data_IF_194056551333
#
_entry.id   IF_194056551333
#
_cell.length_a   1.000
_cell.length_b   1.000
_cell.length_c   1.000
_cell.angle_alpha   90.00
_cell.angle_beta   90.00
_cell.angle_gamma   90.00
#
_symmetry.space_group_name_H-M   'P 1'
#
loop_
_entity.id
_entity.type
_entity.pdbx_description
1 polymer ?
#
# COMPACT_ATOMS: atom_id res chain seq x y z
N UNK A 1 -35.83 51.91 5.81
CA UNK A 1 -35.02 51.92 6.57
C UNK A 1 -34.33 50.38 6.40
N UNK A 2 -33.82 49.87 5.66
CA UNK A 2 -32.97 48.79 5.84
C UNK A 2 -31.86 48.72 6.77
N UNK A 3 -32.13 48.06 7.77
CA UNK A 3 -30.74 47.59 8.76
C UNK A 3 -29.88 46.26 8.10
N UNK A 4 -28.66 46.60 7.35
CA UNK A 4 -28.70 45.57 6.97
C UNK A 4 -27.37 45.24 8.06
N UNK A 5 -28.06 43.70 8.60
CA UNK A 5 -26.97 42.54 9.62
C UNK A 5 -25.95 42.31 9.11
N UNK A 6 -25.11 43.85 9.44
CA UNK A 6 -23.61 42.65 9.14
C UNK A 6 -22.74 41.44 10.18
N UNK A 7 -22.98 40.54 9.59
CA UNK A 7 -22.72 39.89 10.52
C UNK A 7 -20.71 39.23 10.56
N UNK A 8 -20.24 39.81 11.80
CA UNK A 8 -18.81 39.57 12.15
C UNK A 8 -17.95 38.60 11.55
N UNK A 9 -18.26 37.88 9.93
CA UNK A 9 -17.80 36.85 9.99
C UNK A 9 -15.74 36.50 10.10
N UNK A 10 -15.16 37.88 9.58
CA UNK A 10 -14.09 38.24 9.78
C UNK A 10 -12.83 37.42 10.56
N UNK A 11 -13.41 37.16 11.74
CA UNK A 11 -12.62 36.38 12.61
C UNK A 11 -12.58 34.71 12.53
N UNK A 12 -13.46 34.29 11.72
CA UNK A 12 -14.29 33.09 12.03
C UNK A 12 -13.35 31.70 12.28
N UNK A 13 -12.70 32.18 11.06
CA UNK A 13 -11.00 31.13 10.51
C UNK A 13 -9.97 31.12 11.60
N UNK A 14 -9.84 32.18 12.10
CA UNK A 14 -9.00 32.35 13.48
C UNK A 14 -9.52 31.66 14.52
N UNK A 15 -10.60 32.07 14.84
CA UNK A 15 -11.55 31.38 15.87
C UNK A 15 -11.41 29.39 16.21
N UNK A 16 -11.59 29.73 14.63
CA UNK A 16 -12.09 27.92 14.15
C UNK A 16 -10.49 27.20 13.69
N UNK A 17 -9.48 27.81 13.88
CA UNK A 17 -8.06 27.36 13.90
C UNK A 17 -7.86 26.93 15.12
N UNK A 18 -7.13 25.33 14.69
CA UNK A 18 -6.89 24.48 16.44
C UNK A 18 -4.76 25.26 16.29
N UNK A 19 -4.97 25.71 17.35
CA UNK A 19 -3.57 26.20 17.36
C UNK A 19 -2.55 24.91 17.02
N UNK A 20 -3.07 23.50 17.68
CA UNK A 20 -2.09 22.08 17.99
C UNK A 20 -2.52 21.54 16.56
N UNK A 21 -3.46 21.85 15.37
CA UNK A 21 -3.21 21.53 14.07
C UNK A 21 -2.29 21.57 13.38
N UNK A 22 -1.43 20.90 12.80
CA UNK A 22 0.08 20.58 12.03
C UNK A 22 -0.91 21.40 10.13
N UNK A 23 -0.41 22.85 10.13
CA UNK A 23 -1.03 23.36 8.93
C UNK A 23 -0.42 22.33 7.33
N UNK A 24 -1.53 22.79 6.29
CA UNK A 24 -0.56 22.20 5.44
C UNK A 24 0.56 22.50 5.02
N UNK A 25 1.12 23.78 4.87
CA UNK A 25 2.41 24.23 4.36
C UNK A 25 3.45 23.54 5.54
N UNK A 26 3.07 22.92 6.70
CA UNK A 26 4.07 22.37 7.73
C UNK A 26 3.82 20.61 6.92
N UNK A 27 2.61 20.08 6.57
CA UNK A 27 2.58 18.98 6.22
C UNK A 27 3.13 18.87 5.11
N UNK A 28 3.45 19.87 4.29
CA UNK A 28 4.18 19.81 2.61
C UNK A 28 5.73 20.11 2.80
N UNK A 29 5.75 20.62 3.77
CA UNK A 29 7.31 20.68 4.59
C UNK A 29 7.68 19.25 4.65
N UNK A 30 9.34 19.30 4.40
CA UNK A 30 9.62 17.84 4.87
C UNK A 30 8.88 16.55 3.76
N UNK A 31 8.32 16.82 2.76
CA UNK A 31 7.56 15.41 2.20
C UNK A 31 6.62 14.76 3.41
N UNK A 32 5.93 15.43 4.70
CA UNK A 32 4.90 14.46 5.07
C UNK A 32 4.10 13.78 5.12
N UNK A 33 3.53 14.65 4.35
CA UNK A 33 2.36 14.18 3.23
C UNK A 33 2.31 12.72 2.81
N UNK A 34 3.19 13.28 2.25
CA UNK A 34 3.77 11.63 0.99
C UNK A 34 4.60 10.56 1.64
N UNK A 35 5.87 11.36 2.55
CA UNK A 35 6.57 10.27 3.24
C UNK A 35 5.73 9.40 4.07
N UNK A 36 4.82 9.53 4.93
CA UNK A 36 3.54 8.62 5.44
C UNK A 36 3.34 8.05 5.83
N UNK A 37 2.96 7.91 3.97
CA UNK A 37 1.88 7.28 3.26
C UNK A 37 3.13 5.62 2.15
N UNK A 38 4.37 6.54 2.57
CA UNK A 38 5.12 5.43 1.69
C UNK A 38 5.54 4.66 3.12
N UNK A 39 5.93 5.14 4.02
CA UNK A 39 6.26 4.14 5.25
C UNK A 39 4.36 3.48 5.74
N UNK A 40 3.79 3.73 5.63
CA UNK A 40 2.53 2.95 5.72
C UNK A 40 2.52 1.67 4.48
N UNK A 41 2.84 2.06 3.29
CA UNK A 41 3.15 1.17 2.32
C UNK A 41 3.81 -0.05 2.71
N UNK A 42 5.20 0.34 3.16
CA UNK A 42 6.04 -0.36 3.84
C UNK A 42 6.25 -1.21 4.60
N UNK A 43 5.35 -1.05 6.09
CA UNK A 43 4.84 -1.58 6.70
C UNK A 43 3.88 -2.82 6.59
N UNK A 44 3.04 -2.77 5.00
CA UNK A 44 2.30 -3.50 4.16
C UNK A 44 2.55 -4.72 4.07
N UNK A 45 4.10 -4.67 3.01
CA UNK A 45 4.72 -5.80 2.36
C UNK A 45 5.55 -6.88 3.14
N UNK A 46 5.29 -6.91 4.44
CA UNK A 46 5.43 -7.48 5.41
C UNK A 46 4.58 -7.53 6.52
N UNK A 47 3.20 -7.82 6.87
CA UNK A 47 2.60 -7.75 8.09
C UNK A 47 3.53 -7.89 9.28
N UNK A 48 4.01 -6.75 10.10
CA UNK A 48 4.46 -7.31 11.18
C UNK A 48 3.55 -7.49 12.45
N UNK A 49 2.30 -7.36 12.12
CA UNK A 49 1.31 -7.65 12.75
C UNK A 49 0.63 -8.91 13.20
N UNK A 50 0.79 -9.43 14.43
CA UNK A 50 0.49 -10.88 14.62
C UNK A 50 -0.59 -11.32 14.12
N UNK A 51 -1.77 -11.09 14.09
CA UNK A 51 -3.22 -11.43 12.87
C UNK A 51 -2.46 -11.77 11.75
N UNK A 52 -2.34 -10.39 10.90
CA UNK A 52 -2.27 -10.57 9.58
C UNK A 52 -1.19 -11.32 9.04
N UNK A 53 -0.16 -11.45 9.52
CA UNK A 53 1.18 -12.81 8.96
C UNK A 53 0.08 -14.05 9.18
N UNK A 54 -0.67 -14.27 10.06
CA UNK A 54 -1.04 -15.56 10.93
C UNK A 54 -2.07 -15.76 9.83
N UNK A 55 -2.99 -15.01 9.69
CA UNK A 55 -3.82 -15.40 8.53
C UNK A 55 -3.39 -15.58 7.13
N UNK A 56 -2.45 -14.78 6.43
CA UNK A 56 -1.28 -14.92 5.04
C UNK A 56 -0.67 -15.93 5.19
N UNK A 57 0.42 -16.68 6.54
CA UNK A 57 1.39 -17.31 6.24
C UNK A 57 0.87 -18.65 7.08
N UNK A 58 0.82 -18.52 8.57
CA UNK A 58 0.50 -19.94 9.08
C UNK A 58 -0.88 -20.59 9.36
N UNK A 59 -1.77 -19.78 8.94
CA UNK A 59 -3.34 -19.81 8.55
C UNK A 59 -3.34 -20.96 7.44
N UNK A 60 -3.11 -20.65 6.24
CA UNK A 60 -3.16 -20.39 4.97
C UNK A 60 -1.71 -21.04 3.81
N UNK A 61 -0.39 -20.55 3.88
CA UNK A 61 0.31 -21.23 3.26
C UNK A 61 0.64 -21.79 3.37
N UNK A 62 1.02 -21.81 4.79
CA UNK A 62 2.21 -22.91 5.55
C UNK A 62 1.47 -24.52 5.60
N UNK A 63 0.11 -24.49 6.16
CA UNK A 63 -0.91 -25.41 6.00
C UNK A 63 -0.90 -25.93 4.44
N UNK A 64 -1.49 -25.33 3.71
CA UNK A 64 -1.52 -25.47 1.53
C UNK A 64 -0.43 -25.93 1.24
N UNK A 65 0.63 -26.05 1.54
CA UNK A 65 1.93 -26.11 1.56
C UNK A 65 2.32 -27.61 2.08
N UNK A 66 1.79 -27.62 3.04
CA UNK A 66 2.30 -28.99 4.12
C UNK A 66 3.61 -28.70 5.03
N UNK A 67 3.42 -27.51 5.58
CA UNK A 67 4.80 -27.21 5.90
C UNK A 67 4.27 -27.38 7.76
N UNK A 68 2.94 -27.15 8.07
CA UNK A 68 2.17 -26.70 9.58
C UNK A 68 1.46 -27.47 9.01
N UNK A 69 0.55 -28.17 10.73
CA UNK A 69 -0.55 -28.80 10.31
C UNK A 69 -0.94 -28.79 12.29
N UNK A 70 -2.32 -28.52 12.08
CA UNK A 70 -2.81 -28.74 13.46
C UNK A 70 -2.38 -29.71 14.45
N UNK A 71 -2.37 -29.28 15.37
CA UNK A 71 -1.72 -30.44 16.77
C UNK A 71 -3.35 -30.46 17.06
N UNK A 72 -4.13 -30.02 17.26
CA UNK A 72 -5.07 -30.05 18.07
C UNK A 72 -6.69 -30.52 16.85
N UNK A 73 -7.74 -31.91 17.27
CA UNK A 73 -8.55 -32.10 16.38
C UNK A 73 -9.95 -31.17 16.70
N UNK A 74 -10.03 -30.91 17.74
CA UNK A 74 -11.30 -29.67 18.34
C UNK A 74 -11.22 -28.31 17.26
N UNK A 75 -10.11 -27.39 16.54
CA UNK A 75 -10.28 -26.97 15.73
C UNK A 75 -11.48 -26.96 14.34
N UNK A 76 -12.54 -26.31 14.35
CA UNK A 76 -13.11 -26.89 13.60
C UNK A 76 -13.35 -26.28 12.03
N UNK A 77 -12.32 -25.60 11.88
CA UNK A 77 -11.81 -24.73 10.80
C UNK A 77 -10.35 -24.90 10.34
N UNK A 78 -9.79 -25.89 9.52
CA UNK A 78 -8.57 -26.23 9.44
C UNK A 78 -8.29 -25.78 7.57
N UNK A 79 -7.40 -25.00 7.68
CA UNK A 79 -7.01 -24.80 6.31
C UNK A 79 -5.74 -25.85 5.78
N UNK A 80 -5.58 -26.62 6.94
CA UNK A 80 -4.68 -28.34 6.12
C UNK A 80 -5.72 -29.19 5.76
N UNK A 81 -7.24 -28.96 5.99
CA UNK A 81 -8.27 -29.88 5.20
C UNK A 81 -8.96 -28.79 4.33
N UNK A 82 -8.42 -27.94 3.77
CA UNK A 82 -9.08 -27.11 2.91
C UNK A 82 -10.46 -26.52 3.19
N UNK A 83 -10.66 -26.42 4.70
CA UNK A 83 -11.69 -25.86 5.06
C UNK A 83 -11.36 -24.53 5.67
N UNK A 84 -10.99 -23.55 5.46
CA UNK A 84 -11.00 -22.40 6.38
C UNK A 84 -12.72 -21.87 6.43
N UNK A 85 -12.39 -20.89 7.73
CA UNK A 85 -13.80 -19.95 7.86
C UNK A 85 -13.88 -19.02 6.68
N UNK A 86 -15.13 -18.47 6.61
CA UNK A 86 -15.15 -17.18 5.47
C UNK A 86 -14.21 -16.13 6.18
N UNK A 87 -14.31 -15.91 7.11
CA UNK A 87 -13.50 -14.44 7.72
C UNK A 87 -12.05 -14.54 7.47
N UNK A 88 -11.35 -16.03 8.16
CA UNK A 88 -10.37 -16.22 7.61
C UNK A 88 -9.72 -15.91 6.43
N UNK A 89 -10.38 -16.55 5.35
CA UNK A 89 -10.31 -16.37 3.61
C UNK A 89 -10.19 -14.54 3.11
N UNK A 90 -11.48 -14.32 4.05
CA UNK A 90 -11.28 -12.15 3.83
C UNK A 90 -10.82 -11.87 4.34
N UNK A 91 -9.80 -12.13 5.22
CA UNK A 91 -8.54 -11.01 5.95
C UNK A 91 -7.55 -10.84 4.42
N UNK A 92 -6.77 -11.89 4.27
CA UNK A 92 -6.18 -11.11 3.37
C UNK A 92 -6.15 -10.98 2.19
N UNK A 93 -7.72 -10.55 1.83
CA UNK A 93 -7.67 -10.21 0.58
C UNK A 93 -8.40 -9.03 1.20
N UNK A 94 -9.91 -8.33 2.05
CA UNK A 94 -10.58 -7.36 1.67
C UNK A 94 -9.74 -6.34 2.56
N UNK A 95 -8.99 -6.59 3.33
CA UNK A 95 -8.56 -5.54 4.45
C UNK A 95 -6.85 -5.01 4.07
N UNK A 96 -6.47 -6.45 3.31
CA UNK A 96 -4.74 -6.04 3.00
C UNK A 96 -5.27 -5.04 1.08
N UNK A 97 -6.38 -4.83 0.55
CA UNK A 97 -6.60 -4.13 -0.94
C UNK A 97 -7.10 -2.75 -0.22
N UNK A 98 -7.81 -2.53 0.70
CA UNK A 98 -8.26 -1.52 1.57
C UNK A 98 -7.29 -0.56 2.28
N UNK A 99 -6.29 -1.32 3.28
CA UNK A 99 -5.32 -0.59 3.78
C UNK A 99 -3.96 0.04 2.42
N UNK A 100 -4.13 -0.92 1.83
CA UNK A 100 -3.25 -0.68 0.12
C UNK A 100 -3.86 0.76 -0.48
N UNK A 101 -4.89 0.39 -0.72
CA UNK A 101 -5.39 1.62 -1.84
C UNK A 101 -5.42 3.02 -1.14
N UNK A 102 -5.41 2.97 -0.14
CA UNK A 102 -5.83 4.33 0.85
C UNK A 102 -4.65 5.00 0.82
N UNK A 103 -3.30 4.83 1.00
CA UNK A 103 -2.00 5.40 1.14
C UNK A 103 -1.78 5.44 -0.74
N UNK A 104 -1.55 4.50 -1.22
CA UNK A 104 -1.07 4.83 -2.70
C UNK A 104 -2.05 5.62 -3.51
N UNK A 105 -3.62 5.90 -3.28
CA UNK A 105 -4.42 6.67 -4.36
C UNK A 105 -3.97 8.53 -3.40
N UNK A 106 -3.33 8.18 -2.66
CA UNK A 106 -3.22 8.85 -1.58
C UNK A 106 -1.59 10.05 -1.65
N UNK A 107 -0.91 9.16 -2.40
CA UNK A 107 0.39 9.45 -2.96
C UNK A 107 -0.12 9.53 -4.49
N UNK A 108 -0.35 9.24 -5.48
CA UNK A 108 -0.42 9.04 -6.74
C UNK A 108 -1.13 10.13 -7.17
N UNK A 109 -2.23 10.64 -6.66
CA UNK A 109 -3.39 11.79 -6.69
C UNK A 109 -2.09 12.85 -6.02
N UNK A 110 -1.58 13.14 -4.83
CA UNK A 110 -0.99 13.77 -4.08
C UNK A 110 0.30 14.80 -4.58
N UNK A 111 0.82 14.03 -5.03
CA UNK A 111 2.54 14.48 -5.83
C UNK A 111 2.66 14.13 -7.37
N UNK A 112 3.71 15.28 -7.64
CA UNK A 112 4.36 15.07 -9.38
C UNK A 112 5.61 14.63 -8.80
N UNK A 113 6.17 14.47 -7.44
CA UNK A 113 7.79 13.53 -7.40
C UNK A 113 7.28 12.33 -7.65
N UNK A 114 8.44 12.31 -8.54
CA UNK A 114 8.40 10.38 -9.22
C UNK A 114 9.27 9.57 -8.51
N UNK A 115 9.87 9.97 -7.52
CA UNK A 115 10.49 9.36 -6.57
C UNK A 115 9.16 8.34 -5.43
N UNK A 116 8.48 9.63 -5.05
CA UNK A 116 7.34 9.28 -4.13
C UNK A 116 6.22 8.07 -5.07
N UNK A 117 6.39 8.89 -6.48
CA UNK A 117 5.12 7.71 -6.93
C UNK A 117 5.81 6.31 -7.45
N UNK A 118 7.46 6.43 -7.61
CA UNK A 118 7.96 4.56 -7.87
C UNK A 118 7.72 3.83 -6.15
N UNK A 119 7.90 4.68 -5.50
CA UNK A 119 8.05 4.09 -4.03
C UNK A 119 6.36 3.53 -4.21
N UNK A 120 5.04 4.18 -4.28
CA UNK A 120 3.84 3.67 -4.26
C UNK A 120 3.81 2.88 -5.41
N UNK A 121 4.16 2.86 -6.15
CA UNK A 121 3.73 1.67 -7.58
C UNK A 121 4.57 0.31 -7.10
N UNK A 122 5.95 0.17 -6.90
CA UNK A 122 6.96 -0.52 -6.40
C UNK A 122 6.49 -0.99 -4.96
N UNK A 123 6.01 -0.78 -3.95
CA UNK A 123 5.46 -1.23 -3.02
C UNK A 123 3.83 -1.34 -3.13
N UNK A 124 2.85 -1.20 -4.00
CA UNK A 124 1.96 -1.88 -4.59
C UNK A 124 1.97 -3.34 -4.85
N UNK A 125 3.04 -3.20 -5.69
CA UNK A 125 3.28 -4.53 -6.36
C UNK A 125 4.00 -5.17 -5.63
N UNK A 126 4.45 -5.10 -4.07
CA UNK A 126 5.47 -5.95 -3.54
C UNK A 126 4.09 -6.58 -2.29
N UNK A 127 3.07 -6.03 -2.28
CA UNK A 127 2.25 -6.10 -1.12
C UNK A 127 0.82 -7.08 -2.09
N UNK A 128 0.59 -6.81 -3.42
CA UNK A 128 -0.82 -7.17 -4.06
C UNK A 128 -0.25 -8.35 -4.81
N UNK A 129 0.97 -8.75 -5.26
CA UNK A 129 1.56 -9.99 -5.71
C UNK A 129 0.87 -11.13 -5.10
N UNK A 130 1.11 -10.94 -3.61
CA UNK A 130 0.89 -12.19 -2.52
C UNK A 130 -0.36 -12.41 -2.75
N UNK A 131 -1.57 -11.68 -2.88
CA UNK A 131 -3.00 -11.28 -2.86
C UNK A 131 -3.36 -12.44 -4.11
N UNK A 132 -2.73 -11.56 -5.27
CA UNK A 132 -2.77 -12.33 -6.42
C UNK A 132 -2.57 -13.67 -6.78
N UNK A 133 -1.27 -14.18 -6.33
CA UNK A 133 -0.63 -15.37 -5.68
C UNK A 133 -1.53 -16.25 -4.95
N UNK A 134 -2.50 -15.83 -3.95
CA UNK A 134 -3.49 -16.66 -3.39
C UNK A 134 -4.93 -16.77 -3.63
N UNK A 135 -5.22 -15.69 -4.67
CA UNK A 135 -6.35 -15.65 -4.70
C UNK A 135 -6.80 -15.27 -6.59
N UNK A 136 -5.96 -15.85 -7.14
CA UNK A 136 -6.25 -15.54 -8.50
C UNK A 136 -6.15 -14.21 -9.12
N UNK A 137 -7.48 -13.78 -9.46
CA UNK A 137 -8.32 -12.59 -10.23
C UNK A 137 -8.29 -12.02 -9.39
N UNK A 138 -8.19 -10.63 -8.91
CA UNK A 138 -8.05 -9.71 -7.98
C UNK A 138 -8.54 -8.25 -8.66
N UNK A 139 -9.24 -7.44 -8.09
CA UNK A 139 -9.26 -5.98 -8.79
C UNK A 139 -7.80 -5.18 -8.60
N UNK A 140 -7.50 -4.81 -9.69
CA UNK A 140 -6.29 -4.09 -9.55
C UNK A 140 -5.94 -3.11 -10.56
N UNK A 141 -6.36 -3.14 -12.02
CA UNK A 141 -6.11 -1.87 -12.72
C UNK A 141 -7.29 -0.63 -12.51
N UNK A 142 -8.75 -1.29 -11.97
CA UNK A 142 -9.67 -0.42 -12.19
C UNK A 142 -9.85 0.46 -10.91
N UNK A 143 -8.81 0.08 -9.86
CA UNK A 143 -9.34 0.46 -8.30
C UNK A 143 -8.98 1.63 -8.49
N UNK A 144 -8.09 2.24 -9.65
CA UNK A 144 -8.04 3.89 -9.31
C UNK A 144 -9.18 5.03 -10.03
N UNK A 145 -9.63 3.99 -10.77
CA UNK A 145 -11.04 5.19 -11.16
C UNK A 145 -12.39 4.61 -9.89
N UNK A 146 -12.58 6.25 -9.08
CA UNK A 146 -13.27 6.22 -8.46
C UNK A 146 -14.99 5.91 -9.25
N UNK A 147 -15.29 5.94 -10.46
CA UNK A 147 -16.87 6.15 -10.65
C UNK A 147 -17.48 4.97 -10.29
N UNK A 148 -17.28 4.06 -10.05
CA UNK A 148 -17.76 2.70 -9.93
C UNK A 148 -17.96 2.19 -8.28
N UNK A 149 -19.19 1.55 -7.80
CA UNK A 149 -19.11 1.03 -6.59
C UNK A 149 -18.45 -0.72 -6.71
N UNK A 150 -18.93 -1.06 -8.03
CA UNK A 150 -18.56 -2.09 -8.14
C UNK A 150 -17.12 -2.39 -9.08
N UNK A 151 -15.81 -2.49 -8.67
CA UNK A 151 -14.86 -2.77 -9.30
C UNK A 151 -14.92 -4.21 -9.96
N UNK A 152 -14.64 -4.35 -11.54
CA UNK A 152 -14.09 -5.91 -11.94
C UNK A 152 -13.24 -6.10 -11.80
N UNK A 153 -12.97 -7.40 -11.27
CA UNK A 153 -11.50 -8.35 -11.33
C UNK A 153 -11.13 -8.62 -12.46
N UNK A 154 -10.06 -8.15 -12.12
CA UNK A 154 -8.56 -8.57 -13.70
C UNK A 154 -7.66 -10.07 -13.49
N UNK A 155 -7.61 -10.71 -14.48
CA UNK A 155 -7.50 -11.77 -14.65
C UNK A 155 -6.12 -11.81 -14.05
N UNK A 156 -5.59 -13.05 -12.83
CA UNK A 156 -4.12 -12.91 -12.68
C UNK A 156 -3.25 -12.61 -14.35
N UNK A 157 -3.30 -12.96 -14.92
CA UNK A 157 -2.28 -12.56 -16.22
C UNK A 157 -2.41 -11.47 -16.41
N UNK A 158 -3.67 -10.30 -16.42
CA UNK A 158 -3.79 -8.80 -16.20
C UNK A 158 -2.92 -8.00 -15.26
N UNK A 159 -3.46 -8.73 -13.92
CA UNK A 159 -2.63 -8.18 -13.23
C UNK A 159 -1.32 -8.20 -13.08
N UNK A 160 -0.75 -9.02 -13.85
CA UNK A 160 1.04 -9.59 -13.92
C UNK A 160 1.61 -8.90 -14.61
N UNK A 161 0.87 -8.19 -15.68
CA UNK A 161 1.55 -7.87 -17.07
C UNK A 161 1.07 -6.19 -16.47
N UNK A 162 0.52 -5.71 -15.96
CA UNK A 162 0.11 -4.53 -15.21
C UNK A 162 1.29 -4.29 -13.65
N UNK A 163 1.77 -4.99 -13.24
CA UNK A 163 2.85 -5.13 -11.99
C UNK A 163 3.92 -5.10 -12.82
N UNK A 164 4.55 -5.58 -14.18
CA UNK A 164 5.65 -5.55 -14.73
C UNK A 164 5.54 -3.99 -15.41
N UNK A 165 4.23 -3.24 -15.82
CA UNK A 165 4.80 -2.06 -16.13
C UNK A 165 5.15 -0.93 -15.07
N UNK A 166 3.93 -1.55 -13.97
CA UNK A 166 4.52 -0.51 -12.30
C UNK A 166 5.90 -0.51 -12.56
N UNK A 167 6.32 -1.39 -12.25
CA UNK A 167 7.43 -2.11 -11.72
C UNK A 167 8.46 -0.98 -12.74
N UNK A 168 8.53 -1.63 -14.22
CA UNK A 168 9.64 -0.58 -15.20
C UNK A 168 9.48 0.79 -14.79
N UNK A 169 8.35 1.42 -14.80
CA UNK A 169 8.13 3.06 -14.34
C UNK A 169 8.85 3.31 -13.12
N UNK A 170 8.95 2.12 -12.00
CA UNK A 170 9.58 2.01 -11.01
C UNK A 170 10.96 2.35 -10.78
N UNK A 171 11.10 1.71 -11.72
CA UNK A 171 12.65 1.25 -11.72
C UNK A 171 13.54 2.39 -12.67
N UNK A 172 12.85 2.91 -13.95
CA UNK A 172 13.21 3.71 -14.27
C UNK A 172 12.98 5.61 -13.65
N UNK A 173 12.21 5.56 -13.11
CA UNK A 173 12.49 6.88 -11.95
C UNK A 173 13.66 6.74 -10.71
N UNK A 174 13.37 5.44 -10.47
CA UNK A 174 14.22 5.49 -8.99
C UNK A 174 16.40 5.44 -9.88
N UNK A 175 15.91 4.97 -11.13
CA UNK A 175 16.94 4.76 -11.50
C UNK A 175 18.06 6.35 -12.15
N UNK A 176 16.70 7.23 -12.30
CA UNK A 176 17.24 8.49 -12.65
C UNK A 176 17.63 9.09 -10.77
N UNK A 177 17.21 9.02 -10.38
CA UNK A 177 17.42 9.31 -8.82
C UNK A 177 18.15 9.15 -8.04
N UNK A 178 19.44 8.29 -8.23
CA UNK A 178 20.08 7.23 -7.98
C UNK A 178 21.41 8.18 -7.06
N UNK A 179 20.99 9.24 -7.25
CA UNK A 179 22.25 10.70 -6.69
C UNK A 179 21.69 11.76 -5.64
N UNK A 180 20.02 11.24 -5.64
CA UNK A 180 19.62 12.08 -4.55
C UNK A 180 20.31 11.97 -3.03
N UNK A 181 19.79 12.81 -2.39
CA UNK A 181 19.86 12.52 -1.08
C UNK A 181 19.21 12.42 -0.23
N UNK A 182 20.01 11.08 0.12
CA UNK A 182 19.09 10.08 1.70
C UNK A 182 17.92 10.76 2.42
N UNK A 183 18.69 12.28 2.49
CA UNK A 183 18.09 13.07 3.70
C UNK A 183 16.54 12.98 3.82
N UNK A 184 15.95 12.89 1.83
CA UNK A 184 14.70 13.53 1.58
C UNK A 184 14.01 12.44 1.50
N UNK A 185 14.02 11.25 2.23
CA UNK A 185 13.47 10.04 2.24
C UNK A 185 14.06 9.40 3.75
N UNK A 186 14.95 9.63 3.71
CA UNK A 186 15.33 9.09 5.42
C UNK A 186 14.76 8.84 6.22
N UNK A 187 13.83 9.85 6.66
CA UNK A 187 13.02 9.89 7.77
C UNK A 187 11.60 9.10 7.89
N UNK A 188 11.04 8.63 6.61
CA UNK A 188 9.98 7.84 6.48
C UNK A 188 10.06 6.72 5.63
N UNK A 189 11.60 6.05 5.40
CA UNK A 189 12.16 5.11 4.94
C UNK A 189 12.85 4.05 5.58
N UNK A 190 11.82 3.82 6.29
CA UNK A 190 12.39 2.60 7.08
C UNK A 190 13.48 1.21 7.02
N UNK A 191 13.38 0.91 5.27
CA UNK A 191 14.31 -0.08 4.92
C UNK A 191 15.86 0.09 4.66
N UNK A 192 15.54 1.19 3.62
CA UNK A 192 16.94 1.55 3.17
C UNK A 192 17.65 3.10 3.68
N UNK A 193 16.59 3.47 4.51
CA UNK A 193 16.98 5.27 5.02
C UNK A 193 17.14 5.88 3.74
N UNK A 194 16.17 5.80 2.79
CA UNK A 194 16.53 6.84 1.68
C UNK A 194 17.43 6.72 1.02
N UNK A 195 18.24 5.47 0.72
CA UNK A 195 19.16 5.15 -0.20
C UNK A 195 18.38 4.52 -1.49
N UNK A 196 18.07 5.60 -2.54
CA UNK A 196 17.31 5.59 -3.76
C UNK A 196 18.12 4.14 -4.40
N UNK A 197 19.58 4.04 -4.68
CA UNK A 197 20.22 2.87 -4.82
C UNK A 197 20.11 1.20 -5.01
N UNK A 198 19.84 1.49 -3.13
CA UNK A 198 19.26 -0.06 -2.71
C UNK A 198 18.09 -0.49 -2.94
N UNK A 199 16.91 0.57 -3.01
CA UNK A 199 15.98 0.64 -3.44
C UNK A 199 15.72 0.21 -5.19
N UNK A 200 16.04 0.81 -5.85
CA UNK A 200 16.46 0.07 -7.46
C UNK A 200 17.13 -1.08 -7.29
N UNK A 201 17.82 -1.57 -6.91
CA UNK A 201 18.56 -3.36 -6.94
C UNK A 201 17.00 -3.92 -5.76
N UNK A 202 16.10 -3.46 -5.04
CA UNK A 202 14.47 -4.16 -4.99
C UNK A 202 14.05 -4.18 -5.49
N UNK A 203 13.98 -3.19 -6.51
CA UNK A 203 12.65 -3.56 -7.59
C UNK A 203 13.40 -4.35 -8.50
N UNK A 204 14.46 -4.04 -8.94
CA UNK A 204 15.36 -5.62 -10.14
C UNK A 204 15.02 -6.81 -9.55
N UNK A 205 14.73 -7.20 -8.12
CA UNK A 205 14.62 -8.42 -7.29
C UNK A 205 13.40 -8.55 -7.66
N UNK A 206 12.58 -7.74 -6.71
CA UNK A 206 11.15 -7.78 -6.90
C UNK A 206 10.71 -8.00 -8.53
N UNK A 207 10.92 -7.31 -9.82
CA UNK A 207 10.84 -7.67 -10.90
C UNK A 207 11.39 -9.06 -11.17
N UNK A 208 12.14 -9.70 -11.07
CA UNK A 208 12.85 -11.26 -11.46
C UNK A 208 12.39 -11.94 -10.39
N UNK A 209 11.84 -11.74 -9.68
CA UNK A 209 10.82 -13.32 -8.78
C UNK A 209 8.91 -13.02 -9.08
N UNK A 210 8.85 -12.10 -10.06
CA UNK A 210 7.16 -11.31 -10.48
C UNK A 210 7.77 -12.71 -11.77
N UNK A 211 8.85 -12.12 -12.60
CA UNK A 211 9.21 -13.29 -13.77
C UNK A 211 9.26 -14.42 -13.55
N UNK A 212 9.47 -15.16 -12.68
CA UNK A 212 9.30 -16.36 -12.25
C UNK A 212 7.96 -17.30 -11.51
N UNK A 213 7.30 -16.19 -11.56
CA UNK A 213 6.01 -17.09 -11.61
C UNK A 213 5.50 -17.27 -12.96
#
# INVERSE_FOLDING_TARGET
VLLGLGACTGDFEDYNRNPNQVTEGQMEALNYKTGTKVKTLQGLVIPVQEHMYQFNESLSGGPFAGYIGATVDSWQTKFETFNPSADWRKWPFANVITETYTPYKGIIGGTDDEVAIAFARLLRVAIMQRVTDSYGPIPYSKLEDNESVYVEYDSQETVYTKMFEELDAAIGALGRNTTLSSDAWSRYDGVYYGNIAQWLKYANSLKLRVAMR
#
